data_IF_078337220193
#
_entry.id   IF_078337220193
#
_cell.length_a   1.000
_cell.length_b   1.000
_cell.length_c   1.000
_cell.angle_alpha   90.00
_cell.angle_beta   90.00
_cell.angle_gamma   90.00
#
_symmetry.space_group_name_H-M   'P 1'
#
loop_
_entity.id
_entity.type
_entity.pdbx_description
1 polymer ?
#
# COMPACT_ATOMS: atom_id res chain seq x y z
N UNK A 1 -50.06 -44.04 30.74
CA UNK A 1 -50.39 -43.52 29.77
C UNK A 1 -49.47 -42.46 30.12
N UNK A 2 -48.65 -42.42 29.33
CA UNK A 2 -47.30 -40.94 29.44
C UNK A 2 -47.31 -40.40 27.93
N UNK A 3 -48.03 -38.91 28.00
CA UNK A 3 -47.83 -38.55 26.56
C UNK A 3 -46.25 -38.14 26.62
N UNK A 4 -45.86 -38.38 25.35
CA UNK A 4 -44.42 -37.49 25.26
C UNK A 4 -45.20 -36.22 24.19
N UNK A 5 -44.86 -34.99 24.80
CA UNK A 5 -44.92 -34.04 23.87
C UNK A 5 -43.70 -34.00 23.18
N UNK A 6 -43.43 -34.00 22.20
CA UNK A 6 -42.13 -33.54 20.98
C UNK A 6 -42.15 -32.57 20.88
N UNK A 7 -41.27 -31.27 21.34
CA UNK A 7 -41.35 -30.10 21.02
C UNK A 7 -40.14 -30.22 19.47
N UNK A 8 -40.37 -29.81 18.06
CA UNK A 8 -40.16 -29.60 17.14
C UNK A 8 -40.09 -27.41 17.34
N UNK A 9 -38.18 -27.62 17.10
CA UNK A 9 -37.96 -26.55 17.42
C UNK A 9 -37.73 -26.10 15.77
N UNK A 10 -38.49 -25.45 14.93
CA UNK A 10 -38.30 -24.54 14.03
C UNK A 10 -37.02 -23.55 13.94
N UNK A 11 -35.77 -24.05 13.81
CA UNK A 11 -35.08 -23.02 12.98
C UNK A 11 -35.34 -22.20 12.01
N UNK A 12 -35.78 -21.19 11.80
CA UNK A 12 -36.11 -19.90 11.32
C UNK A 12 -34.65 -19.57 10.76
N UNK A 13 -34.14 -20.15 9.40
CA UNK A 13 -33.01 -19.76 8.68
C UNK A 13 -32.87 -18.43 8.43
N UNK A 14 -32.31 -17.08 9.08
CA UNK A 14 -32.62 -15.71 8.47
C UNK A 14 -30.95 -15.79 7.68
N UNK A 15 -30.75 -15.75 6.72
CA UNK A 15 -29.72 -15.63 5.76
C UNK A 15 -29.57 -14.15 5.62
N UNK A 16 -28.92 -13.64 6.69
CA UNK A 16 -28.29 -11.94 6.08
C UNK A 16 -27.09 -12.06 5.45
N UNK A 17 -27.28 -12.20 4.17
CA UNK A 17 -25.90 -12.20 3.53
C UNK A 17 -25.45 -10.47 2.86
N UNK A 18 -24.70 -9.96 4.39
CA UNK A 18 -24.22 -8.79 3.93
C UNK A 18 -22.63 -8.93 3.13
N UNK A 19 -22.92 -9.11 1.82
CA UNK A 19 -22.11 -8.89 1.24
C UNK A 19 -21.75 -7.51 0.56
N UNK A 20 -20.59 -6.94 1.53
CA UNK A 20 -20.90 -5.50 0.87
C UNK A 20 -19.34 -5.21 1.08
N UNK A 21 -18.25 -5.18 0.09
CA UNK A 21 -16.95 -5.26 -0.20
C UNK A 21 -16.68 -5.02 -2.13
N UNK A 22 -17.72 -3.83 -2.31
CA UNK A 22 -17.68 -2.90 -3.03
C UNK A 22 -18.52 -1.47 -2.33
N UNK A 23 -17.93 -0.50 -2.06
CA UNK A 23 -18.68 0.18 -1.25
C UNK A 23 -19.08 1.25 -1.86
N UNK A 24 -20.25 1.62 -1.65
CA UNK A 24 -21.35 2.94 -2.38
C UNK A 24 -20.12 4.16 -1.98
N UNK A 25 -20.60 4.98 -3.27
CA UNK A 25 -20.54 6.32 -3.19
C UNK A 25 -21.63 6.80 -2.79
N UNK A 26 -21.73 8.01 -1.42
CA UNK A 26 -22.71 8.68 -1.76
C UNK A 26 -22.40 10.32 -2.29
N UNK A 27 -23.14 10.71 -3.31
CA UNK A 27 -22.87 12.17 -4.18
C UNK A 27 -22.80 13.59 -3.13
N UNK A 28 -22.20 14.33 -2.98
CA UNK A 28 -22.60 15.60 -2.46
C UNK A 28 -21.34 16.48 -3.40
N UNK A 29 -22.50 17.32 -4.31
CA UNK A 29 -21.44 18.04 -5.36
C UNK A 29 -21.65 19.67 -4.38
N UNK A 30 -20.30 20.14 -4.86
CA UNK A 30 -20.02 21.80 -4.43
C UNK A 30 -19.15 22.16 -5.46
N UNK A 31 -19.50 23.24 -6.22
CA UNK A 31 -18.97 24.20 -7.32
C UNK A 31 -17.31 24.00 -7.44
N UNK A 32 -16.97 24.31 -8.03
CA UNK A 32 -16.89 25.96 -9.12
C UNK A 32 -16.70 26.47 -10.25
N UNK A 33 -17.18 27.15 -11.33
CA UNK A 33 -16.55 27.57 -12.33
C UNK A 33 -15.37 28.36 -12.39
N UNK A 34 -14.21 28.12 -13.39
CA UNK A 34 -14.02 29.38 -14.61
C UNK A 34 -13.68 30.70 -14.76
N UNK A 35 -13.08 31.42 -15.16
CA UNK A 35 -12.64 32.33 -16.01
C UNK A 35 -11.97 33.28 -15.26
N UNK A 36 -10.20 33.25 -15.92
CA UNK A 36 -9.43 33.96 -16.97
C UNK A 36 -9.64 35.79 -16.93
N UNK A 37 -8.41 36.01 -16.74
CA UNK A 37 -7.79 37.32 -17.36
C UNK A 37 -6.49 37.73 -16.76
N UNK A 38 -5.95 38.65 -17.84
CA UNK A 38 -5.29 38.52 -18.59
C UNK A 38 -3.89 39.69 -18.37
N UNK A 39 -2.81 39.59 -19.64
CA UNK A 39 -2.39 40.54 -20.30
C UNK A 39 -1.41 41.69 -19.05
N UNK A 40 -0.23 41.54 -19.17
CA UNK A 40 0.46 42.72 -20.61
C UNK A 40 2.44 42.61 -19.55
N UNK A 41 3.62 43.01 -20.54
CA UNK A 41 3.90 43.52 -21.68
C UNK A 41 5.04 44.16 -21.12
N UNK A 42 6.20 43.90 -22.53
CA UNK A 42 7.22 44.52 -22.91
C UNK A 42 8.50 44.45 -22.27
N UNK A 43 9.24 43.78 -22.62
CA UNK A 43 10.75 44.45 -22.85
C UNK A 43 11.57 44.97 -22.31
N UNK A 44 12.69 45.16 -22.40
CA UNK A 44 13.86 44.93 -23.46
C UNK A 44 15.79 44.71 -22.96
N UNK A 45 16.46 44.16 -24.23
CA UNK A 45 17.95 44.30 -24.35
C UNK A 45 19.24 44.51 -23.21
N UNK A 46 19.97 43.19 -23.76
CA UNK A 46 21.38 43.38 -23.66
C UNK A 46 21.92 44.32 -22.83
N UNK A 47 23.10 43.74 -22.22
CA UNK A 47 24.61 43.78 -22.86
C UNK A 47 25.60 43.15 -21.60
N UNK A 48 26.87 43.02 -22.09
CA UNK A 48 27.57 42.39 -21.59
C UNK A 48 28.95 42.13 -20.72
N UNK A 49 29.11 41.11 -20.27
CA UNK A 49 30.47 41.00 -19.40
C UNK A 49 31.70 42.06 -18.98
N UNK A 50 32.30 41.38 -17.43
CA UNK A 50 33.20 41.37 -16.95
C UNK A 50 33.67 40.97 -15.76
N UNK A 51 34.65 39.86 -15.87
CA UNK A 51 35.16 39.05 -14.95
C UNK A 51 36.08 40.38 -13.36
N UNK A 52 35.97 39.58 -12.10
CA UNK A 52 37.30 39.47 -11.80
C UNK A 52 37.14 38.26 -10.07
N UNK A 53 38.58 37.80 -10.05
CA UNK A 53 37.85 36.47 -9.23
C UNK A 53 37.91 37.18 -7.56
N UNK A 54 37.55 36.41 -7.00
CA UNK A 54 37.94 36.40 -5.73
C UNK A 54 38.07 34.90 -4.68
N UNK A 55 38.98 34.23 -4.70
CA UNK A 55 39.05 33.12 -3.74
C UNK A 55 38.28 32.72 -2.35
N UNK A 56 38.20 30.99 -2.63
CA UNK A 56 37.82 30.76 -1.70
C UNK A 56 37.91 30.66 -0.30
N UNK A 57 36.32 30.61 0.48
CA UNK A 57 36.25 30.34 1.90
C UNK A 57 35.42 28.96 2.25
N UNK A 58 34.62 29.08 1.25
CA UNK A 58 33.32 28.98 1.51
C UNK A 58 32.73 26.57 1.44
N UNK A 59 33.84 26.41 1.09
CA UNK A 59 33.71 24.68 0.30
C UNK A 59 34.37 23.42 1.29
N UNK A 60 34.51 24.36 2.82
CA UNK A 60 34.27 23.34 3.90
C UNK A 60 33.21 23.19 4.67
N UNK A 61 32.48 23.95 5.09
CA UNK A 61 31.34 23.87 5.88
C UNK A 61 30.24 23.43 4.69
N UNK A 62 29.97 23.42 3.77
CA UNK A 62 29.37 22.87 2.83
C UNK A 62 29.37 20.95 2.73
N UNK A 63 30.57 20.82 2.83
CA UNK A 63 31.36 19.65 2.69
C UNK A 63 30.67 18.60 3.80
N UNK A 64 31.47 19.18 5.11
CA UNK A 64 30.67 18.60 5.66
C UNK A 64 29.34 18.11 6.90
N UNK A 65 28.56 19.15 6.20
CA UNK A 65 27.57 19.03 6.32
C UNK A 65 26.40 17.88 5.44
N UNK A 66 27.15 17.95 3.80
CA UNK A 66 26.66 16.90 3.41
C UNK A 66 27.62 15.55 3.56
N UNK A 67 28.53 15.49 4.01
CA UNK A 67 29.18 14.21 4.75
C UNK A 67 28.10 13.45 5.96
N UNK A 68 28.04 14.68 6.71
CA UNK A 68 27.21 14.09 8.03
C UNK A 68 26.13 13.65 7.67
N UNK A 69 24.96 14.66 6.79
CA UNK A 69 23.70 14.14 6.32
C UNK A 69 23.97 12.61 5.43
N UNK A 70 24.95 12.39 4.79
CA UNK A 70 24.77 10.98 4.62
C UNK A 70 25.30 9.59 5.19
N UNK A 71 26.21 10.16 6.40
CA UNK A 71 26.43 9.13 7.52
C UNK A 71 25.14 9.18 8.33
N UNK A 72 23.69 10.19 8.46
CA UNK A 72 23.01 10.18 9.23
C UNK A 72 22.16 9.13 8.76
N UNK A 73 21.98 9.63 7.13
CA UNK A 73 20.75 8.48 6.32
C UNK A 73 21.80 7.36 6.34
N UNK A 74 22.93 6.79 6.10
CA UNK A 74 23.10 5.31 6.10
C UNK A 74 22.26 4.86 7.50
N UNK A 75 22.85 5.58 8.26
CA UNK A 75 22.34 4.93 9.84
C UNK A 75 21.27 5.12 10.04
N UNK A 76 20.22 5.88 9.65
CA UNK A 76 18.92 5.68 9.67
C UNK A 76 18.47 4.41 8.42
N UNK A 77 19.27 4.71 7.51
CA UNK A 77 18.80 3.03 6.86
C UNK A 77 19.22 1.64 7.14
N UNK A 78 20.14 1.78 7.96
CA UNK A 78 20.41 0.49 9.11
C UNK A 78 19.30 0.18 10.26
N UNK A 79 18.94 1.39 10.49
CA UNK A 79 17.35 1.21 11.52
C UNK A 79 16.18 0.71 10.95
N UNK A 80 16.15 0.68 9.47
CA UNK A 80 14.82 0.62 8.70
C UNK A 80 14.87 -1.20 8.46
N UNK A 81 16.39 -1.42 8.18
CA UNK A 81 16.57 -2.79 7.65
C UNK A 81 16.46 -3.67 9.11
N UNK A 82 16.36 -3.08 10.60
CA UNK A 82 16.56 -3.73 11.89
C UNK A 82 15.34 -3.90 12.17
N UNK A 83 14.17 -2.68 11.97
CA UNK A 83 12.87 -2.84 11.91
C UNK A 83 12.07 -4.18 11.05
N UNK A 84 12.48 -3.88 9.74
CA UNK A 84 12.12 -4.70 8.69
C UNK A 84 12.44 -6.17 8.58
N UNK A 85 13.73 -6.43 9.53
CA UNK A 85 13.83 -7.93 10.25
C UNK A 85 12.93 -8.24 11.12
N UNK A 86 12.85 -7.69 12.22
CA UNK A 86 12.17 -7.60 13.41
C UNK A 86 10.70 -8.02 12.63
N UNK A 87 10.08 -7.19 11.93
CA UNK A 87 8.39 -7.70 11.30
C UNK A 87 8.40 -9.06 10.91
N UNK A 88 9.31 -9.54 9.87
CA UNK A 88 9.70 -10.77 9.27
C UNK A 88 10.07 -11.84 10.05
N UNK A 89 10.67 -11.77 11.29
CA UNK A 89 11.23 -12.99 12.30
C UNK A 89 10.13 -12.71 13.01
N UNK A 90 9.10 -12.09 13.35
CA UNK A 90 8.20 -11.98 14.32
C UNK A 90 6.50 -12.47 13.51
N UNK A 91 6.86 -12.99 12.34
CA UNK A 91 5.58 -13.99 11.37
C UNK A 91 4.57 -14.29 12.44
N UNK A 92 3.78 -14.95 12.81
CA UNK A 92 2.91 -16.08 13.63
C UNK A 92 2.09 -16.68 12.73
N UNK A 93 1.72 -18.13 12.61
CA UNK A 93 0.54 -18.29 12.08
C UNK A 93 -1.09 -17.97 12.25
N UNK A 94 -1.05 -16.86 13.06
CA UNK A 94 -2.37 -16.35 13.12
C UNK A 94 -2.28 -15.40 12.30
N UNK A 95 -3.95 -15.83 11.83
CA UNK A 95 -4.27 -15.00 10.56
C UNK A 95 -4.37 -13.31 10.82
N UNK A 96 -4.02 -12.65 9.23
CA UNK A 96 -4.24 -11.51 10.03
C UNK A 96 -5.45 -10.88 9.88
N UNK A 97 -6.45 -11.69 8.99
CA UNK A 97 -7.92 -11.38 9.15
C UNK A 97 -8.69 -12.28 10.34
N UNK A 98 -8.93 -12.12 11.50
CA UNK A 98 -9.33 -12.82 12.04
C UNK A 98 -10.38 -13.32 11.80
N UNK A 99 -11.25 -12.55 11.25
CA UNK A 99 -12.44 -12.93 10.41
C UNK A 99 -12.56 -14.08 9.62
N UNK A 100 -11.36 -14.53 9.36
CA UNK A 100 -11.43 -15.55 8.11
C UNK A 100 -11.81 -16.93 9.00
N UNK A 101 -12.04 -17.61 8.58
CA UNK A 101 -12.49 -18.56 9.06
C UNK A 101 -11.89 -19.20 9.74
N UNK A 102 -11.29 -20.59 10.56
CA UNK A 102 -9.81 -21.39 10.97
C UNK A 102 -10.69 -22.38 9.92
N UNK A 103 -9.97 -22.40 8.73
CA UNK A 103 -10.26 -23.79 7.81
C UNK A 103 -9.55 -24.59 7.20
N UNK A 104 -8.37 -24.76 8.68
CA UNK A 104 -7.52 -25.98 8.79
C UNK A 104 -6.20 -25.58 7.78
N UNK A 105 -6.05 -24.64 7.22
CA UNK A 105 -4.71 -24.38 6.10
C UNK A 105 -3.90 -23.69 6.82
N UNK A 106 -2.40 -24.20 6.45
CA UNK A 106 -1.20 -23.26 6.80
C UNK A 106 -0.88 -22.21 6.32
N UNK A 107 -0.50 -21.57 6.82
CA UNK A 107 -0.30 -20.47 5.94
C UNK A 107 1.23 -20.13 5.42
N UNK A 108 1.79 -19.90 4.96
CA UNK A 108 3.41 -18.98 4.85
C UNK A 108 3.38 -17.77 4.52
N UNK A 109 4.63 -17.07 4.54
CA UNK A 109 4.91 -15.77 4.12
C UNK A 109 6.01 -15.54 3.20
N UNK A 110 5.24 -14.44 2.33
CA UNK A 110 6.31 -13.58 1.55
C UNK A 110 6.28 -12.23 1.46
N UNK A 111 7.10 -11.21 1.21
CA UNK A 111 7.51 -9.94 1.25
C UNK A 111 7.91 -9.04 0.37
N UNK A 112 7.41 -7.69 0.10
CA UNK A 112 8.13 -6.87 -0.79
C UNK A 112 8.74 -5.91 -0.40
N UNK A 113 9.63 -5.20 -1.43
CA UNK A 113 9.78 -3.87 -0.64
C UNK A 113 9.51 -2.62 -2.00
N UNK A 114 8.55 -1.93 -1.54
CA UNK A 114 7.87 -1.06 -2.77
C UNK A 114 8.32 0.73 -2.22
N UNK A 115 9.15 1.45 -3.35
CA UNK A 115 8.72 2.39 -2.74
C UNK A 115 8.20 3.55 -3.38
N UNK A 116 7.32 3.77 -3.00
CA UNK A 116 6.39 5.12 -3.05
C UNK A 116 7.27 6.53 -2.85
N UNK A 117 6.67 7.50 -4.05
CA UNK A 117 6.78 8.38 -4.10
C UNK A 117 6.95 9.75 -2.99
N UNK A 118 6.28 9.32 -2.15
CA UNK A 118 5.69 10.26 -1.26
C UNK A 118 6.06 9.40 0.38
N UNK A 119 6.75 8.60 0.67
CA UNK A 119 7.57 8.10 1.59
C UNK A 119 8.87 7.92 1.19
N UNK A 120 9.88 8.52 2.98
CA UNK A 120 11.23 8.34 2.13
C UNK A 120 11.78 6.88 2.28
N UNK A 121 11.31 5.86 2.79
CA UNK A 121 12.08 4.31 2.62
C UNK A 121 10.81 3.32 1.91
N UNK A 122 10.87 2.44 1.34
CA UNK A 122 10.41 1.60 0.86
C UNK A 122 9.17 1.03 1.80
N UNK A 123 8.10 0.82 1.64
CA UNK A 123 7.18 0.39 1.90
C UNK A 123 6.84 -1.42 2.21
N UNK A 124 6.94 -2.08 3.35
CA UNK A 124 7.14 -3.25 3.23
C UNK A 124 5.78 -3.88 3.15
N UNK A 125 5.43 -4.84 2.51
CA UNK A 125 4.47 -5.43 2.34
C UNK A 125 4.70 -6.90 2.47
N UNK A 126 3.70 -7.29 3.31
CA UNK A 126 4.00 -8.72 4.05
C UNK A 126 2.74 -9.31 3.37
N UNK A 127 2.78 -10.65 2.91
CA UNK A 127 1.91 -11.83 2.44
C UNK A 127 1.73 -12.48 3.24
N UNK A 128 0.66 -12.96 3.72
CA UNK A 128 -0.05 -14.28 4.21
C UNK A 128 -0.20 -15.58 3.19
N UNK A 129 0.29 -15.91 2.95
CA UNK A 129 -0.22 -17.04 1.58
C UNK A 129 -0.50 -17.85 2.33
N UNK A 130 -2.07 -18.27 1.66
CA UNK A 130 -2.74 -19.39 1.66
C UNK A 130 -2.83 -20.14 1.17
N UNK A 131 -2.74 -21.58 1.24
CA UNK A 131 -2.45 -22.95 0.40
C UNK A 131 -3.58 -23.16 -0.18
N UNK A 132 -5.04 -22.00 -0.78
CA UNK A 132 -5.76 -22.43 -1.50
C UNK A 132 -6.00 -20.95 -2.22
N UNK A 133 -4.80 -20.54 -2.67
CA UNK A 133 -4.37 -19.59 -3.79
C UNK A 133 -4.70 -17.83 -3.49
N UNK A 134 -5.15 -17.91 -2.53
CA UNK A 134 -5.17 -16.51 -1.70
C UNK A 134 -4.21 -16.36 -1.12
N UNK A 135 -3.74 -14.61 -0.89
CA UNK A 135 -2.87 -14.14 0.22
C UNK A 135 -3.49 -12.70 1.12
N UNK A 136 -3.34 -12.72 2.30
CA UNK A 136 -3.93 -11.06 2.95
C UNK A 136 -2.79 -10.19 2.79
N UNK A 137 -2.69 -9.18 2.54
CA UNK A 137 -1.64 -8.25 2.86
C UNK A 137 -2.00 -7.64 3.63
N UNK A 138 -0.21 -7.36 4.48
CA UNK A 138 -0.64 -6.32 5.46
C UNK A 138 0.94 -4.93 5.15
N UNK A 139 0.74 -3.72 5.81
CA UNK A 139 1.35 -2.70 4.90
C UNK A 139 1.95 -2.61 6.60
N UNK A 140 3.83 -2.36 6.52
CA UNK A 140 4.34 -2.07 7.34
C UNK A 140 5.46 -0.89 6.76
N UNK A 141 6.23 -0.19 8.00
CA UNK A 141 6.63 1.10 7.77
C UNK A 141 6.95 1.53 8.98
N UNK A 142 8.12 1.88 9.16
CA UNK A 142 9.36 2.69 10.16
C UNK A 142 8.67 3.89 11.32
N UNK A 143 8.41 3.66 12.54
CA UNK A 143 8.01 4.64 13.08
C UNK A 143 8.70 6.11 12.91
N UNK A 144 8.70 7.32 13.75
CA UNK A 144 9.59 8.47 13.12
C UNK A 144 11.07 8.27 13.72
N UNK A 145 11.16 7.19 14.69
CA UNK A 145 13.00 7.54 15.72
C UNK A 145 13.32 5.87 15.09
N UNK A 146 11.95 4.98 14.31
CA UNK A 146 12.97 4.00 13.66
C UNK A 146 13.13 2.59 14.79
N UNK A 147 12.57 2.81 15.73
CA UNK A 147 12.61 1.89 17.01
C UNK A 147 11.47 1.01 16.90
N UNK A 148 10.30 1.27 16.33
CA UNK A 148 9.42 0.11 16.24
C UNK A 148 8.48 0.69 14.85
N UNK A 149 8.19 -0.92 14.25
CA UNK A 149 7.22 -0.63 12.87
C UNK A 149 5.80 -0.12 13.76
N UNK A 150 5.13 0.93 12.49
CA UNK A 150 3.93 1.18 11.99
C UNK A 150 3.01 -0.21 11.42
N UNK A 151 2.12 -0.17 11.85
CA UNK A 151 1.51 -1.85 10.77
C UNK A 151 -0.08 -1.03 10.41
N UNK A 152 -0.24 -1.19 9.27
CA UNK A 152 -1.83 -0.75 8.87
C UNK A 152 -3.04 -1.47 9.53
N UNK A 153 -4.09 -1.08 9.84
CA UNK A 153 -5.40 -1.66 10.20
C UNK A 153 -6.29 -2.56 9.33
N UNK A 154 -5.78 -1.78 8.04
CA UNK A 154 -6.20 -2.25 6.70
C UNK A 154 -5.72 -3.67 6.07
N UNK A 155 -6.12 -4.60 5.82
CA UNK A 155 -6.19 -5.89 5.39
C UNK A 155 -6.34 -6.23 4.11
N UNK A 156 -5.61 -6.21 2.36
CA UNK A 156 -5.49 -6.34 1.44
C UNK A 156 -5.86 -7.86 0.82
N UNK A 157 -6.60 -8.22 0.48
CA UNK A 157 -6.87 -9.78 0.22
C UNK A 157 -6.31 -9.89 -1.90
N UNK A 158 -6.14 -10.66 -1.83
CA UNK A 158 -5.01 -10.60 -3.18
C UNK A 158 -5.23 -12.25 -3.80
N UNK A 159 -5.33 -12.70 -5.12
CA UNK A 159 -5.25 -14.02 -5.24
C UNK A 159 -6.32 -14.59 -5.85
N UNK A 160 -6.60 -15.84 -6.19
CA UNK A 160 -7.87 -16.32 -6.89
C UNK A 160 -8.42 -17.38 -6.11
N UNK A 161 -9.43 -16.84 -5.51
CA UNK A 161 -10.76 -17.75 -4.33
C UNK A 161 -10.83 -19.56 -5.01
N UNK A 162 -10.66 -20.39 -4.67
CA UNK A 162 -11.67 -21.64 -4.78
C UNK A 162 -12.89 -21.43 -5.26
N UNK A 163 -13.77 -20.77 -4.52
CA UNK A 163 -14.96 -20.29 -4.39
C UNK A 163 -15.21 -19.59 -4.24
N UNK A 164 -16.67 -18.78 -4.91
CA UNK A 164 -16.81 -17.26 -4.56
C UNK A 164 -16.79 -16.24 -5.53
N UNK A 165 -15.84 -16.64 -6.40
CA UNK A 165 -15.27 -15.93 -7.57
C UNK A 165 -14.34 -14.68 -7.39
N UNK A 166 -13.85 -14.56 -6.46
CA UNK A 166 -12.95 -13.40 -6.48
C UNK A 166 -11.53 -13.63 -6.89
N UNK A 167 -11.38 -12.74 -7.50
CA UNK A 167 -9.91 -12.14 -8.06
C UNK A 167 -9.54 -11.54 -7.84
N UNK A 168 -8.06 -10.98 -6.96
CA UNK A 168 -7.46 -9.76 -6.78
C UNK A 168 -5.99 -9.59 -7.36
N UNK A 169 -5.24 -8.67 -7.45
CA UNK A 169 -4.37 -8.61 -7.37
C UNK A 169 -3.52 -6.86 -6.83
N UNK A 170 -2.65 -7.03 -6.63
CA UNK A 170 -1.85 -5.47 -6.62
C UNK A 170 -0.67 -4.99 -7.45
N UNK A 171 -0.36 -3.94 -7.75
CA UNK A 171 0.86 -3.06 -8.23
C UNK A 171 1.11 -1.89 -7.68
N UNK A 172 2.58 -1.63 -8.50
CA UNK A 172 2.45 -0.35 -8.15
C UNK A 172 2.29 0.85 -9.33
N UNK A 173 1.65 1.61 -9.08
CA UNK A 173 0.99 2.69 -9.87
C UNK A 173 2.53 3.52 -10.91
N UNK A 174 2.04 3.56 -11.65
CA UNK A 174 2.68 4.23 -12.90
C UNK A 174 3.55 5.44 -12.47
N UNK A 175 2.92 6.60 -11.85
CA UNK A 175 3.23 7.33 -10.94
C UNK A 175 3.96 6.97 -9.91
N UNK A 176 3.94 6.06 -9.41
CA UNK A 176 4.58 5.43 -8.26
C UNK A 176 3.95 6.22 -7.00
N UNK A 177 3.17 6.98 -6.98
CA UNK A 177 2.75 7.87 -5.52
C UNK A 177 1.53 6.54 -4.73
N UNK A 178 1.32 5.72 -5.14
CA UNK A 178 0.43 4.50 -4.69
C UNK A 178 0.25 3.19 -5.29
N UNK A 179 0.09 2.51 -4.73
CA UNK A 179 -0.65 0.83 -5.36
C UNK A 179 -1.66 1.24 -6.04
N UNK A 180 -1.76 0.01 -7.18
CA UNK A 180 -3.30 0.08 -7.58
C UNK A 180 -3.66 -1.34 -7.68
N UNK A 181 -4.74 -1.26 -7.01
CA UNK A 181 -5.66 -2.46 -6.50
C UNK A 181 -6.55 -3.03 -7.70
N UNK A 182 -6.65 -4.04 -8.33
CA UNK A 182 -7.63 -4.22 -8.69
C UNK A 182 -8.62 -5.67 -8.34
N UNK A 183 -9.74 -5.47 -8.33
CA UNK A 183 -10.28 -6.88 -8.15
C UNK A 183 -11.59 -7.56 -9.12
N UNK A 184 -11.96 -8.81 -9.38
CA UNK A 184 -12.76 -9.10 -10.17
C UNK A 184 -13.34 -9.61 -9.75
N UNK A 185 -15.12 -9.91 -9.82
CA UNK A 185 -16.23 -11.01 -9.07
C UNK A 185 -16.39 -11.84 -10.77
N UNK A 186 -15.98 -13.34 -10.65
CA UNK A 186 -15.89 -13.84 -11.79
C UNK A 186 -17.71 -14.71 -11.83
N UNK A 187 -18.14 -14.39 -10.92
CA UNK A 187 -20.01 -15.14 -11.17
C UNK A 187 -20.15 -14.01 -11.83
N UNK A 188 -20.13 -12.34 -11.44
CA UNK A 188 -21.07 -11.38 -11.91
C UNK A 188 -20.19 -10.71 -12.92
N UNK A 189 -18.72 -10.55 -13.26
CA UNK A 189 -17.67 -10.09 -13.83
C UNK A 189 -17.56 -8.28 -13.68
N UNK A 190 -18.28 -8.18 -12.05
CA UNK A 190 -18.33 -6.54 -11.56
C UNK A 190 -16.87 -6.71 -11.15
N UNK A 191 -16.08 -5.22 -11.47
CA UNK A 191 -14.83 -5.57 -11.24
C UNK A 191 -14.31 -3.98 -10.96
N UNK A 192 -13.47 -3.62 -10.29
CA UNK A 192 -12.98 -2.47 -9.33
C UNK A 192 -11.25 -2.16 -9.50
N UNK A 193 -11.06 -1.18 -10.16
CA UNK A 193 -9.91 -0.68 -9.37
C UNK A 193 -9.50 0.16 -8.55
N UNK A 194 -8.84 0.40 -7.66
CA UNK A 194 -8.53 1.12 -6.53
C UNK A 194 -7.22 1.44 -6.20
N UNK A 195 -7.22 2.88 -6.01
CA UNK A 195 -5.95 3.48 -5.72
C UNK A 195 -5.51 3.09 -4.19
N UNK A 196 -4.50 2.61 -3.59
CA UNK A 196 -3.86 2.48 -2.44
C UNK A 196 -2.68 3.16 -1.90
N UNK A 197 -3.30 4.62 -0.83
CA UNK A 197 -2.36 5.88 -0.46
C UNK A 197 -2.06 5.30 0.94
N UNK A 198 -1.07 5.90 1.17
CA UNK A 198 -0.40 5.70 3.01
C UNK A 198 -0.43 7.10 3.72
N UNK A 199 -0.73 7.03 5.00
CA UNK A 199 -0.18 8.61 5.58
C UNK A 199 0.47 8.02 6.67
N UNK A 200 1.27 8.94 7.06
CA UNK A 200 2.00 8.76 8.31
C UNK A 200 1.45 9.64 9.42
N UNK A 201 0.85 8.43 10.33
CA UNK A 201 0.00 9.36 11.95
C UNK A 201 1.06 8.95 12.88
N UNK A 202 1.30 9.87 13.86
CA UNK A 202 2.05 9.22 15.34
C UNK A 202 2.31 7.98 15.49
N UNK A 203 1.43 7.26 15.84
CA UNK A 203 1.20 5.90 15.91
C UNK A 203 1.04 4.88 15.14
N UNK A 204 0.34 5.48 13.36
CA UNK A 204 -0.51 4.39 13.05
C UNK A 204 0.44 4.54 11.63
N UNK A 205 0.08 3.59 10.08
CA UNK A 205 -0.08 3.60 9.31
C UNK A 205 -1.16 3.85 9.07
N UNK A 206 -1.95 4.85 8.50
CA UNK A 206 -3.39 4.70 7.69
C UNK A 206 -3.13 4.18 6.30
N UNK A 207 -4.23 4.14 5.81
CA UNK A 207 -3.97 3.26 4.34
C UNK A 207 -5.59 3.45 3.78
N UNK A 208 -5.75 4.32 2.85
CA UNK A 208 -6.63 4.93 2.35
C UNK A 208 -6.91 3.99 0.76
N UNK A 209 -7.87 3.61 0.57
CA UNK A 209 -8.43 3.10 -0.87
C UNK A 209 -9.59 3.95 -1.22
N UNK A 210 -9.21 4.33 -2.49
CA UNK A 210 -10.18 5.19 -3.41
C UNK A 210 -10.25 4.40 -4.53
N UNK A 211 -11.80 4.43 -4.58
CA UNK A 211 -12.03 3.36 -6.50
C UNK A 211 -11.80 4.46 -7.25
N UNK A 212 -11.22 4.13 -8.05
CA UNK A 212 -10.83 5.36 -9.49
C UNK A 212 -11.48 4.81 -10.55
N UNK A 213 -12.27 3.41 -10.65
CA UNK A 213 -13.38 3.01 -11.70
C UNK A 213 -13.67 2.03 -10.94
N UNK A 214 -15.39 1.35 -11.34
CA UNK A 214 -15.89 0.26 -11.12
C UNK A 214 -16.73 0.13 -12.48
N UNK A 215 -16.91 -1.14 -12.66
CA UNK A 215 -17.73 -1.49 -14.00
C UNK A 215 -18.10 -3.15 -13.96
N UNK A 216 -17.90 -3.22 -15.67
CA UNK A 216 -17.74 -4.84 -16.17
C UNK A 216 -16.37 -5.33 -16.38
N UNK A 217 -16.18 -6.23 -15.94
CA UNK A 217 -14.62 -6.24 -16.41
C UNK A 217 -14.22 -6.26 -18.20
N UNK A 218 -15.32 -6.18 -18.79
CA UNK A 218 -14.84 -6.83 -20.36
C UNK A 218 -14.85 -4.99 -20.80
N UNK A 219 -14.80 -4.33 -19.70
CA UNK A 219 -14.97 -2.37 -20.36
C UNK A 219 -13.94 -2.04 -19.37
N UNK A 220 -13.31 -2.96 -18.21
CA UNK A 220 -11.96 -2.11 -17.29
C UNK A 220 -11.16 -1.74 -18.34
N UNK A 221 -10.15 -0.77 -18.00
CA UNK A 221 -9.54 -0.14 -18.44
C UNK A 221 -8.14 -1.08 -18.53
N UNK A 222 -7.52 -0.43 -19.51
CA UNK A 222 -5.74 -1.24 -19.33
C UNK A 222 -4.85 -0.31 -17.55
N UNK A 223 -4.90 -1.13 -16.90
CA UNK A 223 -4.32 -1.00 -15.29
C UNK A 223 -2.67 -0.60 -16.10
N UNK A 224 -2.36 0.74 -15.81
CA UNK A 224 -1.28 1.50 -16.09
C UNK A 224 -0.07 0.98 -14.99
N UNK A 225 -0.20 -0.50 -14.23
CA UNK A 225 0.21 -0.43 -13.02
C UNK A 225 1.76 -1.66 -13.43
N UNK A 226 2.90 -1.52 -12.78
CA UNK A 226 3.71 -2.59 -12.89
C UNK A 226 3.93 -3.71 -11.68
N UNK A 227 3.85 -5.01 -12.00
CA UNK A 227 3.94 -6.05 -11.14
C UNK A 227 4.81 -5.29 -9.89
N UNK A 228 5.08 -6.71 -8.78
CA UNK A 228 5.37 -6.05 -7.62
C UNK A 228 6.38 -7.64 -7.25
N UNK A 229 7.47 -7.48 -7.02
CA UNK A 229 8.58 -8.42 -7.29
C UNK A 229 8.01 -9.01 -5.62
N UNK A 230 8.18 -10.27 -5.15
CA UNK A 230 7.82 -11.06 -4.29
C UNK A 230 9.25 -11.76 -4.33
N UNK A 231 9.52 -11.79 -2.26
CA UNK A 231 10.46 -12.38 -2.00
C UNK A 231 9.86 -13.52 -0.82
N UNK A 232 10.55 -14.14 -0.66
CA UNK A 232 10.45 -15.46 0.10
C UNK A 232 10.73 -14.84 1.75
N UNK A 233 10.16 -15.03 2.78
CA UNK A 233 10.13 -14.28 4.28
C UNK A 233 11.41 -14.91 4.97
N UNK A 234 12.45 -16.44 3.87
CA UNK A 234 13.58 -16.12 4.54
C UNK A 234 14.70 -15.44 3.98
N UNK A 235 14.46 -14.95 2.78
CA UNK A 235 15.34 -14.40 1.81
C UNK A 235 15.33 -12.60 2.32
N UNK A 236 16.72 -12.24 2.99
CA UNK A 236 16.68 -11.07 3.29
C UNK A 236 17.87 -10.34 2.52
N UNK A 237 17.72 -10.53 1.52
CA UNK A 237 18.50 -10.05 -0.25
C UNK A 237 18.06 -8.81 -0.12
N UNK A 238 16.72 -8.48 -0.35
CA UNK A 238 16.60 -6.99 -0.31
C UNK A 238 16.19 -6.58 0.77
N UNK A 239 16.08 -6.81 1.99
CA UNK A 239 16.49 -5.75 2.94
C UNK A 239 17.96 -5.68 2.96
N UNK A 240 18.45 -6.22 2.81
CA UNK A 240 20.06 -5.83 2.90
C UNK A 240 20.57 -4.92 2.06
N UNK A 241 19.71 -4.67 0.94
CA UNK A 241 19.85 -3.58 -0.19
C UNK A 241 19.21 -3.09 -0.41
N UNK A 242 18.10 -2.31 0.70
CA UNK A 242 16.97 -1.13 0.57
C UNK A 242 17.96 0.13 0.17
N UNK A 243 17.39 0.49 -0.92
CA UNK A 243 17.69 1.98 -1.09
C UNK A 243 16.75 2.97 -0.67
N UNK A 244 17.36 4.44 -0.72
CA UNK A 244 15.98 5.51 -1.03
C UNK A 244 15.73 5.97 -2.18
N UNK A 245 16.19 5.46 -2.79
CA UNK A 245 15.89 5.41 -4.60
C UNK A 245 15.21 4.98 -5.07
N UNK A 246 14.17 5.49 -6.24
CA UNK A 246 13.97 4.36 -7.34
C UNK A 246 14.74 4.15 -8.58
#
# INVERSE_FOLDING_TARGET
>A
MMKKTMIALLISLTFLLSLTACSSEQETTLEDKNLTESANDKSSEDNEESKDDEESEDNEESKDAEENALAQEDENLEKVKQVYTSVLDNMSPEKFNPATKDDGFNCTYTYSLVKLNNLDYPLLLVYQDYDYGMSDIKFYYPNKDFTKELSSDEIVPIGVARAGGFRGDIGLSESKDTLSYFCVSSGTGDSSIDDISFELEDENLNVQIKSVWEGSFDDMPQSSSSPIDLSDISDRIAIDNISTSN
#
